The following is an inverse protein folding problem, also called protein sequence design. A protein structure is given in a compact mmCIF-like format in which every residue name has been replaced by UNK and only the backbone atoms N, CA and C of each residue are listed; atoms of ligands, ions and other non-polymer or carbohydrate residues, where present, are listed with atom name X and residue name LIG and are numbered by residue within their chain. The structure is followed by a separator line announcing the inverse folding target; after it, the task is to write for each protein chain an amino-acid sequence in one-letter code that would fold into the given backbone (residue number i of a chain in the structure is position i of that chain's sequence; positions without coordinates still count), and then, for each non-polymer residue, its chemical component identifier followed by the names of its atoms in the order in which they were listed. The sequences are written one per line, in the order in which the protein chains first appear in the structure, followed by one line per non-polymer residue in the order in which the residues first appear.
data_IF_177493322978
#
_entry.id   IF_177493322978
#
_cell.length_a   1.000
_cell.length_b   1.000
_cell.length_c   1.000
_cell.angle_alpha   90.00
_cell.angle_beta   90.00
_cell.angle_gamma   90.00
#
_symmetry.space_group_name_H-M   'P 1'
#
loop_
_entity.id
_entity.type
_entity.pdbx_description
1 polymer ?
#
# COMPACT_ATOMS: atom_id res chain seq x y z
N UNK A 1 1.37 12.44 -3.95
CA UNK A 1 1.66 10.83 -4.05
C UNK A 1 0.89 9.73 -4.61
N UNK A 2 0.88 8.71 -4.91
CA UNK A 2 0.08 7.91 -5.88
C UNK A 2 -1.12 7.52 -5.24
N UNK A 3 -1.72 7.21 -5.74
CA UNK A 3 -3.31 6.78 -5.04
C UNK A 3 -3.67 5.51 -6.14
N UNK A 4 -4.70 4.97 -5.20
CA UNK A 4 -4.65 3.37 -5.58
C UNK A 4 -6.15 3.21 -5.75
N UNK A 5 -6.45 2.93 -7.20
CA UNK A 5 -7.69 2.57 -7.38
C UNK A 5 -7.97 1.52 -7.41
N UNK A 6 -9.22 1.06 -7.05
CA UNK A 6 -9.96 -0.28 -7.04
C UNK A 6 -11.23 0.02 -8.69
N UNK A 7 -10.89 -0.67 -9.23
CA UNK A 7 -11.55 -0.13 -10.73
C UNK A 7 -12.34 -2.10 -10.89
N UNK A 8 -14.10 -1.82 -11.83
CA UNK A 8 -13.99 -3.30 -12.21
C UNK A 8 -14.08 -2.90 -13.96
N UNK A 9 -13.84 -4.22 -14.45
CA UNK A 9 -14.10 -4.21 -15.92
C UNK A 9 -13.82 -5.35 -16.36
N UNK A 10 -14.79 -5.86 -17.96
CA UNK A 10 -14.95 -7.38 -18.38
C UNK A 10 -15.15 -7.84 -16.68
N UNK A 11 -16.24 -8.44 -15.82
CA UNK A 11 -16.13 -8.89 -14.90
C UNK A 11 -15.19 -9.29 -14.20
N UNK A 12 -14.20 -8.55 -13.97
CA UNK A 12 -13.23 -8.49 -12.92
C UNK A 12 -12.52 -7.22 -11.88
N UNK A 13 -12.52 -7.60 -10.71
CA UNK A 13 -11.72 -6.48 -10.47
C UNK A 13 -10.24 -6.21 -10.58
N UNK A 14 -9.70 -4.86 -10.69
CA UNK A 14 -8.43 -4.98 -10.63
C UNK A 14 -7.85 -3.63 -9.71
N UNK A 15 -7.05 -3.47 -9.79
CA UNK A 15 -6.28 -2.50 -9.10
C UNK A 15 -5.03 -1.47 -9.79
N UNK A 16 -5.21 -0.10 -9.63
CA UNK A 16 -3.68 0.30 -10.30
C UNK A 16 -3.74 2.12 -9.64
N UNK A 17 -2.28 2.11 -9.84
CA UNK A 17 -1.70 3.81 -9.70
C UNK A 17 -2.08 4.62 -10.60
N UNK A 18 -2.63 5.74 -9.89
CA UNK A 18 -2.76 7.12 -10.45
C UNK A 18 -1.32 7.98 -10.19
N UNK A 19 -0.82 8.65 -10.70
CA UNK A 19 -0.27 10.04 -10.10
C UNK A 19 -1.22 11.20 -10.10
N UNK A 20 -1.54 11.78 -8.91
CA UNK A 20 -2.58 12.71 -9.10
C UNK A 20 -2.49 13.77 -9.62
N UNK A 21 -1.16 14.29 -9.99
CA UNK A 21 -0.91 15.76 -10.19
C UNK A 21 -0.76 15.78 -11.75
N UNK A 22 -0.81 14.64 -12.22
CA UNK A 22 -0.81 14.23 -13.79
C UNK A 22 -2.41 13.96 -14.24
N UNK A 23 -2.83 13.32 -13.30
CA UNK A 23 -4.31 12.20 -13.59
C UNK A 23 -3.85 10.83 -14.36
N UNK A 24 -2.87 10.24 -14.62
CA UNK A 24 -1.80 9.29 -15.44
C UNK A 24 -1.82 8.19 -14.76
N UNK A 25 -2.57 7.06 -15.35
CA UNK A 25 -2.06 6.07 -15.01
C UNK A 25 -0.76 5.55 -14.48
N UNK A 26 0.28 4.65 -13.63
CA UNK A 26 1.75 5.05 -13.85
C UNK A 26 1.52 3.23 -13.77
N UNK A 27 1.27 2.14 -13.03
CA UNK A 27 0.79 0.73 -12.67
C UNK A 27 0.04 0.28 -14.06
N UNK A 28 0.56 -1.30 -14.31
CA UNK A 28 -0.44 -2.10 -15.04
C UNK A 28 -1.67 -2.27 -14.38
N UNK A 29 -2.48 -3.03 -14.64
CA UNK A 29 -3.86 -3.09 -14.11
C UNK A 29 -3.41 -4.69 -13.45
N UNK A 30 -3.63 -4.41 -12.24
CA UNK A 30 -3.22 -5.73 -11.07
C UNK A 30 -3.78 -6.13 -10.55
N UNK A 31 -4.67 -7.56 -10.30
CA UNK A 31 -5.45 -8.46 -10.09
C UNK A 31 -5.73 -8.28 -8.53
N UNK A 32 -4.95 -7.69 -7.33
CA UNK A 32 -4.82 -8.24 -6.20
C UNK A 32 -4.06 -7.13 -5.66
N UNK A 33 -4.61 -6.64 -4.31
CA UNK A 33 -4.01 -5.72 -3.45
C UNK A 33 -2.35 -5.77 -3.00
N UNK A 34 -2.32 -7.67 -2.79
CA UNK A 34 -1.05 -8.13 -3.13
C UNK A 34 0.22 -7.29 -4.07
N UNK A 35 -0.32 -7.65 -5.18
CA UNK A 35 0.58 -7.56 -6.15
C UNK A 35 0.39 -5.87 -6.38
N UNK A 36 -0.70 -5.37 -5.88
CA UNK A 36 -0.29 -3.28 -6.31
C UNK A 36 0.66 -2.77 -5.04
N UNK A 37 0.47 -3.92 -3.85
CA UNK A 37 1.58 -3.10 -2.85
C UNK A 37 2.97 -3.62 -3.49
N UNK A 38 3.25 -4.98 -4.03
CA UNK A 38 4.41 -5.60 -4.44
C UNK A 38 5.13 -4.28 -5.40
N UNK A 39 4.15 -4.20 -6.71
CA UNK A 39 4.81 -2.67 -7.49
C UNK A 39 5.28 -1.63 -6.92
N UNK A 40 4.12 -1.23 -5.85
CA UNK A 40 4.43 0.06 -5.38
C UNK A 40 5.92 0.19 -4.86
N UNK A 41 5.78 -0.68 -4.40
CA UNK A 41 7.77 -1.23 -3.37
C UNK A 41 8.81 -1.20 -4.71
N UNK A 42 8.50 -1.88 -5.61
CA UNK A 42 9.36 -1.82 -6.81
C UNK A 42 9.40 -0.43 -7.17
N UNK A 43 8.58 0.41 -7.68
CA UNK A 43 8.44 1.65 -7.83
C UNK A 43 9.09 2.87 -7.09
N UNK A 44 8.89 2.66 -6.19
CA UNK A 44 9.81 3.48 -4.98
C UNK A 44 10.86 3.23 -4.84
N UNK A 45 11.29 1.57 -5.10
CA UNK A 45 13.20 1.32 -4.91
C UNK A 45 13.92 1.60 -5.92
N UNK A 46 12.87 1.28 -7.23
CA UNK A 46 14.01 1.79 -8.83
C UNK A 46 13.43 3.63 -8.96
N UNK A 47 13.09 4.15 -8.19
CA UNK A 47 13.44 5.68 -8.06
C UNK A 47 14.51 5.96 -7.04
N UNK A 48 14.46 4.88 -6.41
CA UNK A 48 16.06 5.60 -5.59
C UNK A 48 17.43 5.63 -6.04
N UNK A 49 17.79 6.86 -6.63
CA UNK A 49 19.26 7.43 -6.70
C UNK A 49 20.44 6.64 -6.16
N UNK A 50 20.24 6.45 -4.58
CA UNK A 50 21.35 6.28 -3.54
C UNK A 50 21.70 5.00 -3.22
N UNK A 51 22.52 4.83 -2.83
CA UNK A 51 22.72 3.39 -2.47
C UNK A 51 22.14 2.63 -1.43
N UNK A 52 21.02 2.00 -1.61
CA UNK A 52 20.33 1.55 -0.67
C UNK A 52 21.14 -0.01 0.22
N UNK A 53 20.98 1.20 1.77
CA UNK A 53 21.96 0.91 2.90
C UNK A 53 21.00 -0.71 3.46
N UNK A 54 19.77 -1.08 3.22
CA UNK A 54 19.14 -2.19 3.20
C UNK A 54 19.29 -3.11 2.01
N UNK A 55 20.11 -4.26 2.80
CA UNK A 55 20.23 -5.91 1.77
C UNK A 55 18.47 -6.50 1.92
N UNK A 56 17.60 -5.98 2.42
CA UNK A 56 15.92 -6.82 2.03
C UNK A 56 15.23 -5.80 1.89
N UNK A 57 14.18 -5.91 0.55
CA UNK A 57 12.92 -5.15 0.51
C UNK A 57 11.84 -5.66 1.37
N UNK A 58 12.07 -6.35 2.38
CA UNK A 58 11.03 -7.35 3.26
C UNK A 58 10.89 -6.52 4.39
N UNK A 59 10.19 -5.82 5.44
CA UNK A 59 9.75 -5.57 6.44
C UNK A 59 9.67 -6.57 7.62
N UNK A 60 10.92 -6.57 8.18
CA UNK A 60 11.00 -8.13 9.25
C UNK A 60 10.21 -7.66 10.37
N UNK A 61 9.56 -6.60 10.63
CA UNK A 61 8.79 -5.95 11.65
C UNK A 61 7.18 -6.87 11.02
N UNK A 62 6.78 -7.06 10.06
CA UNK A 62 5.53 -7.75 9.52
C UNK A 62 5.69 -9.06 9.82
N UNK A 63 6.51 -9.97 9.66
CA UNK A 63 7.09 -11.30 9.79
C UNK A 63 7.55 -11.61 11.42
N UNK A 64 7.67 -10.48 12.60
CA UNK A 64 7.71 -10.92 13.47
C UNK A 64 6.34 -11.25 14.22
N UNK A 65 6.29 -12.37 14.97
CA UNK A 65 5.05 -13.29 14.96
C UNK A 65 4.78 -12.26 16.52
N UNK A 66 3.49 -11.58 16.84
CA UNK A 66 3.20 -10.83 17.50
C UNK A 66 3.35 -11.37 18.86
N UNK A 67 4.52 -11.29 19.20
CA UNK A 67 4.46 -11.52 21.01
C UNK A 67 3.33 -11.55 21.40
N UNK A 68 2.81 -13.00 22.04
CA UNK A 68 1.61 -12.60 22.38
C UNK A 68 2.52 -12.13 23.96
N UNK A 69 2.09 -11.14 24.28
CA UNK A 69 2.60 -10.39 25.94
C UNK A 69 1.40 -10.83 26.52
N UNK A 70 1.43 -12.26 27.28
CA UNK A 70 0.65 -12.50 27.87
C UNK A 70 0.95 -11.87 29.20
N UNK A 71 0.39 -10.74 30.01
CA UNK A 71 0.45 -10.44 31.28
C UNK A 71 1.36 -9.19 31.76
N UNK A 72 2.23 -8.81 30.68
CA UNK A 72 3.09 -7.71 31.14
C UNK A 72 2.01 -6.05 30.32
N UNK A 73 1.99 -5.55 31.17
CA UNK A 73 1.86 -3.87 30.62
C UNK A 73 2.66 -3.22 30.54
N UNK A 74 3.32 -3.61 29.69
CA UNK A 74 4.37 -2.37 29.34
C UNK A 74 3.87 -1.09 28.28
N UNK A 75 4.09 -0.08 29.85
CA UNK A 75 3.95 0.96 29.57
C UNK A 75 4.61 1.70 28.28
N UNK A 76 4.32 1.19 26.69
CA UNK A 76 4.56 2.11 25.26
C UNK A 76 4.00 3.32 26.10
N UNK A 77 4.98 4.46 25.96
CA UNK A 77 5.10 5.77 25.60
C UNK A 77 3.58 5.89 24.68
N UNK A 78 2.75 6.56 24.91
CA UNK A 78 1.55 7.03 24.07
C UNK A 78 2.60 8.08 23.00
N UNK A 79 3.17 7.80 22.23
CA UNK A 79 3.75 8.27 20.88
C UNK A 79 2.96 7.80 19.70
N UNK A 80 2.13 8.96 18.92
CA UNK A 80 1.46 8.88 18.38
C UNK A 80 1.90 8.12 17.25
N UNK A 81 1.76 6.85 16.61
CA UNK A 81 2.08 6.16 15.45
C UNK A 81 2.68 7.48 14.37
N UNK A 82 2.02 8.42 14.25
CA UNK A 82 2.09 9.11 12.91
C UNK A 82 3.58 10.43 13.36
N UNK A 83 4.30 10.27 14.42
CA UNK A 83 5.24 11.08 15.33
C UNK A 83 6.28 9.98 15.00
N UNK A 84 6.67 9.34 14.41
CA UNK A 84 7.72 8.66 13.96
C UNK A 84 8.21 8.80 12.85
N UNK A 85 9.08 10.14 13.05
CA UNK A 85 9.64 10.08 11.94
C UNK A 85 10.98 9.30 11.51
N UNK A 86 11.48 8.48 10.07
CA UNK A 86 11.96 7.75 9.44
C UNK A 86 11.36 6.53 9.09
N UNK A 87 10.30 6.34 9.08
CA UNK A 87 9.35 5.41 8.77
C UNK A 87 9.71 5.74 6.83
N UNK A 88 9.68 4.79 6.27
CA UNK A 88 9.60 4.63 4.52
C UNK A 88 7.97 5.15 4.05
N UNK A 89 7.59 5.76 2.95
CA UNK A 89 6.39 5.79 2.75
C UNK A 89 5.89 4.48 2.32
N UNK A 90 6.90 3.71 1.62
CA UNK A 90 6.55 2.06 1.53
C UNK A 90 5.97 1.46 2.24
N UNK A 91 6.81 1.34 3.89
CA UNK A 91 6.21 1.12 5.27
C UNK A 91 4.68 0.65 5.79
N UNK A 92 3.27 1.80 4.92
CA UNK A 92 2.95 2.34 5.12
C UNK A 92 1.80 1.06 4.35
N UNK A 93 0.93 0.59 4.88
CA UNK A 93 0.10 -0.30 4.66
C UNK A 93 -0.56 0.48 3.19
N UNK A 94 -0.83 -0.64 2.02
CA UNK A 94 -1.53 0.08 0.55
C UNK A 94 -2.94 -0.14 0.87
N UNK A 95 -3.57 1.45 0.81
CA UNK A 95 -4.95 1.57 1.09
C UNK A 95 -5.64 2.48 -0.05
N UNK A 96 -6.72 1.66 -0.44
CA UNK A 96 -7.11 1.54 -1.86
C UNK A 96 -8.07 3.71 -1.55
N UNK A 97 -7.34 4.47 -2.27
CA UNK A 97 -7.85 5.50 -2.31
C UNK A 97 -9.51 6.36 -2.87
N UNK A 98 -9.62 5.21 -4.19
CA UNK A 98 -10.86 5.50 -4.71
C UNK A 98 -11.40 3.91 -5.48
N UNK A 99 -12.32 3.90 -5.15
CA UNK A 99 -13.29 2.61 -5.38
C UNK A 99 -14.47 3.27 -6.46
N UNK A 100 -14.28 2.43 -7.41
CA UNK A 100 -15.27 2.60 -8.79
C UNK A 100 -15.73 1.37 -9.10
N UNK A 101 -15.59 0.37 -8.25
CA UNK A 101 -16.38 -1.26 -8.65
C UNK A 101 -17.84 -0.80 -7.85
N UNK A 102 -18.09 0.44 -6.96
CA UNK A 102 -19.56 0.00 -6.28
C UNK A 102 -20.45 0.61 -7.60
N UNK A 103 -20.18 1.65 -7.99
CA UNK A 103 -21.04 2.85 -8.90
C UNK A 103 -21.30 1.61 -10.28
N UNK A 104 -20.27 1.29 -10.69
CA UNK A 104 -20.36 0.19 -11.72
C UNK A 104 -21.16 -1.29 -12.13
N UNK A 105 -20.97 -1.38 -10.74
CA UNK A 105 -21.52 -2.75 -10.27
C UNK A 105 -23.32 -2.33 -10.45
N UNK A 106 -23.43 -0.89 -9.84
CA UNK A 106 -24.69 -0.55 -9.51
C UNK A 106 -25.67 -0.65 -11.17
N UNK A 107 -24.21 -0.26 -11.87
CA UNK A 107 -25.29 0.54 -13.37
C UNK A 107 -25.64 -1.10 -13.93
N UNK A 108 -24.77 -2.41 -13.92
CA UNK A 108 -24.69 -3.85 -14.67
C UNK A 108 -25.89 -4.24 -14.02
N UNK A 109 -26.52 -3.95 -12.58
CA UNK A 109 -27.66 -4.50 -12.13
C UNK A 109 -29.10 -4.11 -12.64
N UNK A 110 -29.23 -2.78 -12.78
CA UNK A 110 -30.13 -1.64 -13.56
C UNK A 110 -30.98 -2.57 -14.83
#
# INVERSE_FOLDING_TARGET
MLELIKDFESFQIFYYWIDPDTGKQVSPKLPTLEYAREWWLSYYTDQYSGEERRSSKIDRREKSAKMKLGGTRIFFSKRKPQSCQGRRVTDVPVQVSLDLTIPKLAEIKA
#
